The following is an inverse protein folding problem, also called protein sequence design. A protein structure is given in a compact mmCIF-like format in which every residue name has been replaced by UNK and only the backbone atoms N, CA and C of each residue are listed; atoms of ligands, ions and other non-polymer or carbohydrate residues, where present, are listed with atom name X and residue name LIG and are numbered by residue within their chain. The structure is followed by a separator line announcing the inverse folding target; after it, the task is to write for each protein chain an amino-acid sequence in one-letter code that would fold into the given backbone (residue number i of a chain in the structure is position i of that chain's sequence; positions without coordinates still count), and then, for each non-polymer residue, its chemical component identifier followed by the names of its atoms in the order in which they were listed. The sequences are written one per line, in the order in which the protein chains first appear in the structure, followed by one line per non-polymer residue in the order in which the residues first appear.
data_IF_610727223780
#
_entry.id   IF_610727223780
#
_cell.length_a   1.000
_cell.length_b   1.000
_cell.length_c   1.000
_cell.angle_alpha   90.00
_cell.angle_beta   90.00
_cell.angle_gamma   90.00
#
_symmetry.space_group_name_H-M   'P 1'
#
loop_
_entity.id
_entity.type
_entity.pdbx_description
1 polymer ?
#
# COMPACT_ATOMS: atom_id res chain seq x y z
N UNK A 1 -15.96 16.13 14.72
CA UNK A 1 -15.79 15.20 13.16
C UNK A 1 -14.43 14.32 13.68
N UNK A 2 -13.96 12.72 13.79
CA UNK A 2 -12.96 12.27 13.79
C UNK A 2 -12.19 12.62 11.94
N UNK A 3 -11.14 13.14 12.53
CA UNK A 3 -10.01 13.31 11.16
C UNK A 3 -10.19 11.65 10.46
N UNK A 4 -10.63 11.28 9.35
CA UNK A 4 -9.93 10.00 8.55
C UNK A 4 -8.66 9.73 9.17
N UNK A 5 -8.59 8.13 9.67
CA UNK A 5 -7.53 8.01 10.07
C UNK A 5 -7.23 6.67 8.95
N UNK A 6 -5.81 6.23 9.19
CA UNK A 6 -5.01 5.28 8.47
C UNK A 6 -4.95 3.68 9.13
N UNK A 7 -5.16 3.05 8.86
CA UNK A 7 -5.15 1.65 9.44
C UNK A 7 -4.31 0.87 9.15
N UNK A 8 -3.40 0.58 9.58
CA UNK A 8 -2.06 0.27 8.95
C UNK A 8 -2.08 -1.75 10.07
N UNK A 9 -1.42 -2.28 9.01
CA UNK A 9 -0.81 -3.16 9.79
C UNK A 9 0.98 -3.35 9.65
N UNK A 10 1.64 -3.19 10.66
CA UNK A 10 3.25 -2.95 10.76
C UNK A 10 3.66 -3.67 11.59
N UNK A 11 5.10 -3.78 10.46
CA UNK A 11 6.05 -4.75 11.80
C UNK A 11 6.58 -3.61 12.97
N UNK A 12 6.36 -3.76 14.18
CA UNK A 12 6.66 -3.51 15.23
C UNK A 12 8.47 -4.26 15.71
N UNK A 13 8.45 -5.53 15.40
CA UNK A 13 9.76 -5.98 15.69
C UNK A 13 9.85 -6.92 14.48
N UNK A 14 11.36 -7.84 14.16
CA UNK A 14 11.30 -8.78 13.13
C UNK A 14 11.25 -9.89 13.64
N UNK A 15 10.79 -11.10 13.56
CA UNK A 15 11.20 -12.31 13.58
C UNK A 15 8.89 -13.10 13.29
N UNK A 16 8.84 -13.35 14.21
CA UNK A 16 7.30 -14.18 14.26
C UNK A 16 5.88 -13.01 14.34
N UNK A 17 5.16 -13.85 13.86
CA UNK A 17 3.76 -12.94 13.40
C UNK A 17 3.24 -12.19 15.19
N UNK A 18 4.09 -11.86 16.17
CA UNK A 18 3.50 -11.75 17.16
C UNK A 18 3.73 -10.14 17.34
N UNK A 19 5.12 -10.14 16.23
CA UNK A 19 5.87 -8.99 15.94
C UNK A 19 4.83 -7.83 15.01
N UNK A 20 3.95 -8.46 14.72
CA UNK A 20 3.09 -7.33 13.73
C UNK A 20 2.26 -6.27 14.99
N UNK A 21 1.20 -6.00 14.85
CA UNK A 21 0.50 -4.55 15.08
C UNK A 21 -0.58 -4.04 14.32
N UNK A 22 -1.67 -3.76 14.77
CA UNK A 22 -2.41 -2.90 13.59
C UNK A 22 -2.53 -1.89 14.71
N UNK A 23 -2.41 -0.75 13.56
CA UNK A 23 -2.18 1.01 14.73
C UNK A 23 -3.29 1.87 13.78
N UNK A 24 -3.73 2.71 14.02
CA UNK A 24 -4.60 3.91 13.29
C UNK A 24 -3.65 5.06 13.56
N UNK A 25 -2.85 5.51 12.29
CA UNK A 25 -2.04 6.06 11.75
C UNK A 25 -2.69 7.25 11.37
N UNK A 26 -1.97 8.54 11.02
CA UNK A 26 -2.48 9.63 10.16
C UNK A 26 -2.47 9.13 8.98
N UNK A 27 -3.86 10.13 8.08
CA UNK A 27 -3.65 10.00 6.19
C UNK A 27 -3.18 10.35 6.21
N UNK A 28 -2.41 9.67 4.82
CA UNK A 28 -1.36 10.44 4.14
C UNK A 28 -1.77 11.14 3.42
N UNK A 29 -0.73 12.31 3.45
CA UNK A 29 -0.82 13.44 2.08
C UNK A 29 -0.39 13.15 0.36
N UNK A 30 -0.47 12.90 -0.44
CA UNK A 30 -0.14 12.93 -1.88
C UNK A 30 1.16 14.37 -1.52
N UNK A 31 2.54 13.73 -1.92
CA UNK A 31 2.76 14.93 -2.33
C UNK A 31 3.56 14.76 -3.75
N UNK A 32 4.55 16.10 -4.19
CA UNK A 32 4.73 16.20 -4.85
C UNK A 32 4.90 15.01 -6.28
N UNK A 33 4.62 14.54 -7.32
CA UNK A 33 4.12 13.51 -8.21
C UNK A 33 3.49 12.12 -7.74
N UNK A 34 3.45 12.19 -6.24
CA UNK A 34 2.41 10.82 -5.75
C UNK A 34 0.62 11.51 -5.92
N UNK A 35 0.49 9.86 -5.97
CA UNK A 35 -1.02 10.06 -5.73
C UNK A 35 -1.16 9.27 -4.62
N UNK A 36 -2.42 9.67 -3.70
CA UNK A 36 -2.68 8.40 -2.58
C UNK A 36 -4.07 8.07 -3.07
N UNK A 37 -4.05 6.30 -2.83
CA UNK A 37 -5.10 5.33 -3.04
C UNK A 37 -5.88 5.28 -1.56
N UNK A 38 -6.92 4.87 -1.78
CA UNK A 38 -8.16 3.94 -1.47
C UNK A 38 -7.45 2.73 -1.34
N UNK A 39 -6.68 1.63 -0.82
CA UNK A 39 -6.37 0.91 -1.34
C UNK A 39 -7.94 -0.50 -1.00
N UNK A 40 -7.56 -0.76 -2.47
CA UNK A 40 -9.07 -1.93 -2.50
C UNK A 40 -8.55 -3.39 -2.09
N UNK A 41 -7.38 -3.68 -2.36
CA UNK A 41 -6.63 -4.81 -1.99
C UNK A 41 -5.49 -4.67 -2.17
N UNK A 42 -4.67 -6.40 -1.25
CA UNK A 42 -3.20 -5.76 -1.71
C UNK A 42 -2.85 -7.53 -0.90
N UNK A 43 -2.26 -8.84 -1.34
CA UNK A 43 -2.31 -9.66 -1.26
C UNK A 43 -1.17 -10.00 -0.44
N UNK A 44 -1.57 -11.24 0.53
CA UNK A 44 -0.68 -11.65 1.22
C UNK A 44 0.45 -12.90 0.67
N UNK A 45 1.80 -12.74 0.66
CA UNK A 45 3.13 -13.30 -0.16
C UNK A 45 3.71 -13.95 0.91
N UNK A 46 4.44 -15.10 0.30
CA UNK A 46 5.53 -15.54 1.10
C UNK A 46 6.84 -14.80 0.79
N UNK A 47 7.00 -13.80 0.24
CA UNK A 47 7.70 -12.50 0.37
C UNK A 47 7.44 -11.55 1.69
N UNK A 48 6.31 -11.16 1.88
CA UNK A 48 5.84 -10.74 3.10
C UNK A 48 6.19 -11.31 4.95
N UNK A 49 6.91 -12.59 4.73
CA UNK A 49 6.88 -13.49 5.81
C UNK A 49 8.81 -13.48 5.60
N UNK A 50 9.06 -13.37 4.57
CA UNK A 50 10.63 -13.16 4.51
C UNK A 50 11.06 -11.60 5.10
N UNK A 51 10.43 -10.36 4.43
CA UNK A 51 10.38 -8.90 5.05
C UNK A 51 9.97 -9.24 7.02
N UNK A 52 8.89 -9.83 7.11
CA UNK A 52 9.01 -9.65 8.22
C UNK A 52 10.15 -10.68 9.20
N UNK A 53 10.54 -11.47 8.35
CA UNK A 53 11.42 -12.33 9.49
C UNK A 53 13.09 -11.94 9.41
N UNK A 54 13.05 -10.64 8.47
CA UNK A 54 14.61 -9.87 7.82
C UNK A 54 15.09 -10.97 7.18
N UNK A 55 14.89 -11.36 6.31
CA UNK A 55 15.17 -12.66 5.25
C UNK A 55 15.14 -11.89 4.03
N UNK A 56 14.63 -10.86 4.02
CA UNK A 56 14.63 -10.24 2.30
C UNK A 56 15.47 -9.41 1.73
N UNK A 57 16.29 -9.55 0.88
CA UNK A 57 17.44 -8.97 0.21
C UNK A 57 16.87 -7.29 0.11
N UNK A 58 16.06 -7.21 -0.25
CA UNK A 58 15.66 -5.62 -0.31
C UNK A 58 15.17 -4.91 0.52
N UNK A 59 15.20 -5.50 1.71
CA UNK A 59 14.69 -4.78 2.88
C UNK A 59 15.63 -4.78 3.98
N UNK A 60 16.77 -5.24 3.87
CA UNK A 60 17.60 -5.68 5.02
C UNK A 60 18.16 -4.46 5.53
N UNK A 61 18.19 -3.31 5.01
CA UNK A 61 18.30 -2.21 5.66
C UNK A 61 16.94 -1.18 6.15
N UNK A 62 16.11 -2.09 6.29
CA UNK A 62 15.18 -1.48 6.50
C UNK A 62 14.96 -1.65 7.83
N UNK A 63 14.25 -0.95 8.61
CA UNK A 63 14.44 -0.93 10.45
C UNK A 63 12.82 -0.84 10.97
N UNK A 64 12.28 -1.19 11.79
CA UNK A 64 10.84 -1.60 12.49
C UNK A 64 11.09 0.34 13.10
N UNK A 65 9.99 0.63 13.28
CA UNK A 65 8.63 0.12 12.52
C UNK A 65 8.57 0.34 11.23
N UNK A 66 8.06 -0.34 10.36
CA UNK A 66 7.18 0.14 8.99
C UNK A 66 5.65 -1.12 8.57
N UNK A 67 5.35 -0.70 7.84
CA UNK A 67 3.98 -1.28 7.32
C UNK A 67 4.74 -2.29 6.12
N UNK A 68 3.60 -3.30 6.34
CA UNK A 68 4.53 -4.44 5.40
C UNK A 68 3.01 -4.31 4.06
N UNK A 69 3.02 -5.56 2.80
CA UNK A 69 2.47 -5.57 1.77
C UNK A 69 3.04 -5.10 0.88
N UNK A 70 3.44 -5.93 -0.37
CA UNK A 70 4.04 -6.22 -1.12
C UNK A 70 3.49 -5.30 -2.45
N UNK A 71 2.01 -5.77 -2.95
CA UNK A 71 1.39 -5.07 -3.85
C UNK A 71 -0.07 -4.66 -3.56
N UNK A 72 -0.53 -3.56 -4.61
CA UNK A 72 -1.45 -3.30 -4.04
C UNK A 72 -1.83 -2.84 -5.27
N UNK A 73 -3.73 -2.87 -5.47
CA UNK A 73 -4.50 -2.40 -6.23
C UNK A 73 -5.30 -1.02 -5.15
N UNK A 74 -5.55 0.31 -5.56
CA UNK A 74 -6.55 1.04 -5.29
C UNK A 74 -7.43 1.87 -5.97
N UNK A 75 -7.63 2.70 -5.26
CA UNK A 75 -8.75 3.89 -6.04
C UNK A 75 -7.73 5.31 -6.11
N UNK A 76 -7.65 6.38 -6.52
CA UNK A 76 -6.97 7.36 -6.28
C UNK A 76 -8.07 8.26 -6.14
N UNK A 77 -7.80 8.73 -4.83
CA UNK A 77 -8.26 9.87 -3.82
C UNK A 77 -7.97 11.51 -3.81
N UNK A 78 -6.46 11.41 -4.39
CA UNK A 78 -5.75 12.48 -3.67
C UNK A 78 -4.71 12.83 -5.23
N UNK A 79 -4.70 13.60 -5.85
CA UNK A 79 -3.88 13.62 -6.62
C UNK A 79 -2.76 14.98 -5.93
N UNK A 80 -1.07 14.26 -6.19
CA UNK A 80 -0.38 15.11 -5.57
C UNK A 80 -0.14 16.51 -6.49
N UNK A 81 0.51 17.56 -6.47
CA UNK A 81 1.14 18.57 -7.41
C UNK A 81 1.81 18.07 -8.84
N UNK A 82 1.68 18.17 -9.77
CA UNK A 82 2.86 17.74 -10.93
C UNK A 82 2.62 16.34 -12.12
N UNK A 83 1.56 15.56 -11.43
CA UNK A 83 0.31 14.35 -11.42
C UNK A 83 0.08 14.55 -12.46
N UNK A 84 0.43 13.74 -13.95
CA UNK A 84 -0.82 14.40 -15.00
C UNK A 84 -0.88 12.61 -15.46
N UNK A 85 -2.18 12.74 -16.61
CA UNK A 85 -2.57 11.44 -16.65
C UNK A 85 -3.15 10.42 -15.69
N UNK A 86 -3.88 10.93 -14.42
CA UNK A 86 -4.67 10.57 -13.78
C UNK A 86 -5.86 11.06 -13.08
N UNK A 87 -7.00 10.69 -12.99
CA UNK A 87 -7.76 11.69 -12.26
C UNK A 87 -8.42 10.50 -10.64
N UNK A 88 -8.96 11.81 -10.11
CA UNK A 88 -9.48 11.09 -8.83
C UNK A 88 -10.31 10.19 -9.79
N UNK A 89 -10.74 8.81 -8.56
CA UNK A 89 -11.35 7.39 -9.19
C UNK A 89 -11.08 6.62 -9.89
N UNK A 90 -10.12 6.92 -10.68
CA UNK A 90 -9.16 6.08 -11.33
C UNK A 90 -8.46 4.59 -10.44
N UNK A 91 -8.33 3.57 -11.16
CA UNK A 91 -7.96 2.17 -10.34
C UNK A 91 -6.77 2.24 -10.84
N UNK A 92 -5.64 1.79 -9.99
CA UNK A 92 -4.41 1.52 -10.37
C UNK A 92 -3.86 0.47 -9.16
N UNK A 93 -3.01 0.05 -10.20
CA UNK A 93 -1.94 -1.24 -9.11
C UNK A 93 -0.44 -1.16 -9.41
N UNK A 94 0.53 -1.64 -8.38
CA UNK A 94 2.01 -1.25 -8.00
C UNK A 94 2.03 -2.30 -7.38
N UNK A 95 3.39 -2.52 -7.47
CA UNK A 95 4.33 -3.14 -6.60
C UNK A 95 5.30 -2.63 -5.95
N UNK A 96 5.31 -2.63 -4.70
CA UNK A 96 6.08 -1.72 -3.70
C UNK A 96 6.81 -2.32 -2.75
N UNK A 97 6.91 -3.71 -2.49
CA UNK A 97 7.58 -4.33 -1.64
C UNK A 97 7.34 -4.49 -0.09
N UNK A 98 6.43 -3.30 -0.13
CA UNK A 98 6.17 -2.69 1.90
C UNK A 98 5.37 -1.97 1.33
N UNK A 99 4.74 -1.27 2.50
CA UNK A 99 3.61 -0.44 2.44
C UNK A 99 2.16 -0.57 2.27
N UNK A 100 2.02 -1.70 1.84
CA UNK A 100 0.30 -1.61 1.32
C UNK A 100 -0.73 -2.12 2.25
N UNK A 101 -0.18 -2.76 3.20
CA UNK A 101 -1.25 -3.13 4.54
C UNK A 101 -1.88 -1.97 4.98
N UNK A 102 -2.30 -1.30 4.40
CA UNK A 102 -2.85 -0.27 4.65
C UNK A 102 -4.15 0.36 4.37
N UNK A 103 -4.97 1.10 4.78
CA UNK A 103 -6.34 1.49 4.27
C UNK A 103 -6.05 2.51 3.50
N UNK A 104 -4.76 3.47 3.44
CA UNK A 104 -4.37 4.26 2.66
C UNK A 104 -3.02 4.59 2.12
N UNK A 105 -2.67 4.90 1.07
CA UNK A 105 -0.99 4.84 0.88
C UNK A 105 -0.87 5.91 -0.26
N UNK A 106 0.54 6.27 -0.06
CA UNK A 106 0.86 7.42 -1.49
C UNK A 106 1.51 6.23 -2.27
N UNK A 107 1.69 6.78 -3.30
CA UNK A 107 2.20 5.97 -4.32
C UNK A 107 2.97 6.86 -5.63
N UNK A 108 3.88 6.52 -6.26
CA UNK A 108 4.66 7.31 -7.46
C UNK A 108 3.60 7.16 -8.04
N UNK A 109 3.17 8.18 -9.11
CA UNK A 109 2.53 8.44 -10.10
C UNK A 109 3.36 7.29 -11.40
N UNK A 110 4.37 7.60 -11.52
CA UNK A 110 5.34 7.12 -12.90
C UNK A 110 5.78 6.22 -12.27
N UNK A 111 5.42 5.25 -11.83
CA UNK A 111 5.30 3.77 -11.33
C UNK A 111 3.90 2.85 -11.69
N UNK A 112 2.33 3.64 -11.83
CA UNK A 112 1.37 3.21 -11.79
C UNK A 112 1.10 2.10 -13.05
N UNK A 113 0.38 1.21 -12.50
CA UNK A 113 -0.16 0.70 -13.97
C UNK A 113 -1.82 0.81 -13.76
N UNK A 114 -2.69 1.18 -15.14
CA UNK A 114 -3.45 1.51 -14.49
C UNK A 114 -4.94 0.19 -14.70
N UNK A 115 -5.37 0.48 -13.94
CA UNK A 115 -6.24 -1.18 -13.98
C UNK A 115 -7.67 -0.65 -14.64
N UNK A 116 -7.46 -1.66 -16.24
CA UNK A 116 -8.86 -1.50 -17.35
C UNK A 116 -10.13 -1.32 -16.31
N UNK A 117 -11.17 -0.73 -16.81
CA UNK A 117 -12.32 -0.21 -16.58
C UNK A 117 -12.99 -1.26 -16.70
N UNK A 118 -13.90 -2.37 -16.06
CA UNK A 118 -14.67 -3.02 -16.44
C UNK A 118 -14.20 -4.35 -15.60
N UNK A 119 -12.90 -4.37 -15.06
CA UNK A 119 -12.62 -5.37 -14.07
C UNK A 119 -13.23 -5.15 -12.51
N UNK A 120 -14.21 -5.90 -12.44
CA UNK A 120 -14.58 -6.31 -11.30
C UNK A 120 -13.87 -7.17 -10.24
N UNK A 121 -13.92 -6.26 -9.14
CA UNK A 121 -13.34 -6.62 -7.90
C UNK A 121 -13.31 -8.34 -7.73
N UNK A 122 -14.26 -9.21 -7.60
CA UNK A 122 -14.61 -10.65 -7.42
C UNK A 122 -15.26 -10.86 -8.41
N UNK A 123 -14.35 -11.56 -9.54
CA UNK A 123 -14.95 -12.53 -10.20
C UNK A 123 -13.88 -13.77 -9.93
N UNK A 124 -13.67 -14.63 -9.11
CA UNK A 124 -12.80 -15.48 -9.06
C UNK A 124 -13.88 -16.73 -9.97
N UNK A 125 -13.24 -17.61 -10.21
CA UNK A 125 -13.70 -18.18 -11.15
C UNK A 125 -14.07 -19.78 -9.81
N UNK A 126 -15.18 -19.93 -9.66
CA UNK A 126 -15.39 -21.12 -8.68
C UNK A 126 -15.22 -22.13 -9.35
#
# INVERSE_FOLDING_TARGET
MKEPRNRVVQVRRFGEPDGLEVIDAPLPTAGRGEVRVRVLASGLEYTDVLIRRHLYPQTMRRRPPFVLGYDVVGQIDQLGDGVRGFEIGDRVADMTVVGSNAAYRTLRADRLTRVPAGLTRLRWPR
#
